data_IF_287255857436
#
_entry.id   IF_287255857436
#
_cell.length_a   1.000
_cell.length_b   1.000
_cell.length_c   1.000
_cell.angle_alpha   90.00
_cell.angle_beta   90.00
_cell.angle_gamma   90.00
#
_symmetry.space_group_name_H-M   'P 1'
#
loop_
_entity.id
_entity.type
_entity.pdbx_description
1 polymer ?
#
# COMPACT_ATOMS: atom_id res chain seq x y z
N UNK A 1 15.08 1.39 8.71
CA UNK A 1 14.28 0.65 7.90
C UNK A 1 15.43 -0.39 6.97
N UNK A 2 14.79 -1.08 6.63
CA UNK A 2 15.80 -2.34 5.15
C UNK A 2 15.50 -1.01 4.26
N UNK A 3 17.05 -0.58 3.70
CA UNK A 3 17.29 -0.34 1.98
C UNK A 3 17.09 -1.40 1.29
N UNK A 4 16.42 -1.27 0.24
CA UNK A 4 15.84 -2.30 -1.23
C UNK A 4 16.07 -2.05 -2.21
N UNK A 5 17.08 -3.06 -2.64
CA UNK A 5 17.83 -2.70 -4.29
C UNK A 5 17.33 -2.84 -5.17
N UNK A 6 16.64 -2.12 -5.67
CA UNK A 6 15.88 -2.12 -7.15
C UNK A 6 17.01 -1.75 -7.89
N UNK A 7 17.30 -2.67 -8.88
CA UNK A 7 18.29 -3.17 -10.42
C UNK A 7 19.88 -2.21 -9.40
N UNK A 8 20.11 -1.18 -9.41
CA UNK A 8 21.31 -0.51 -8.97
C UNK A 8 20.96 1.19 -8.05
N UNK A 9 19.40 1.21 -8.18
CA UNK A 9 19.19 2.31 -6.94
C UNK A 9 18.83 1.62 -6.24
N UNK A 10 18.95 2.87 -4.93
CA UNK A 10 18.39 2.13 -3.33
C UNK A 10 17.11 2.68 -3.10
N UNK A 11 16.03 1.81 -2.70
CA UNK A 11 15.01 2.14 -2.28
C UNK A 11 14.62 2.78 -1.14
N UNK A 12 14.25 3.73 -0.52
CA UNK A 12 13.78 3.40 0.74
C UNK A 12 12.57 4.30 1.24
N UNK A 13 11.74 4.52 2.50
CA UNK A 13 11.37 5.40 2.62
C UNK A 13 11.42 6.99 3.88
N UNK A 14 10.78 7.74 3.33
CA UNK A 14 10.63 8.88 4.86
C UNK A 14 8.91 8.84 4.98
N UNK A 15 9.19 8.92 6.14
CA UNK A 15 7.94 8.99 6.91
C UNK A 15 7.82 10.42 7.06
N UNK A 16 6.28 10.61 7.54
CA UNK A 16 5.71 11.97 7.57
C UNK A 16 4.86 12.19 9.41
N UNK A 17 5.70 12.87 9.85
CA UNK A 17 5.86 12.84 11.48
C UNK A 17 4.18 13.05 11.99
N UNK A 18 3.24 14.02 11.03
CA UNK A 18 2.40 14.41 11.39
C UNK A 18 1.29 13.63 10.83
N UNK A 19 1.15 12.79 10.13
CA UNK A 19 -0.32 12.20 9.20
C UNK A 19 0.42 10.96 9.10
N UNK A 20 1.05 10.23 9.60
CA UNK A 20 1.51 8.93 9.51
C UNK A 20 1.53 8.62 7.94
N UNK A 21 1.86 9.45 7.30
CA UNK A 21 2.29 9.02 5.27
C UNK A 21 3.72 8.59 5.14
N UNK A 22 3.84 8.59 4.03
CA UNK A 22 5.11 8.24 3.97
C UNK A 22 5.65 8.45 2.43
N UNK A 23 6.86 8.66 1.71
CA UNK A 23 6.90 8.83 0.15
C UNK A 23 8.26 7.99 0.03
N UNK A 24 8.49 7.39 -1.37
CA UNK A 24 9.41 6.48 -1.76
C UNK A 24 10.35 7.87 -2.22
N UNK A 25 11.59 6.98 -1.87
CA UNK A 25 12.76 7.63 -2.11
C UNK A 25 13.82 6.61 -2.54
N UNK A 26 14.23 7.22 -3.61
CA UNK A 26 15.15 6.60 -4.60
C UNK A 26 16.63 7.26 -4.49
N UNK A 27 17.75 6.75 -3.79
CA UNK A 27 19.07 6.99 -3.13
C UNK A 27 18.87 8.30 -2.94
N UNK A 28 18.06 8.33 -1.45
CA UNK A 28 18.02 9.27 -1.22
C UNK A 28 17.64 10.33 -1.10
N UNK A 29 16.41 10.87 -2.36
CA UNK A 29 16.12 11.78 -3.17
C UNK A 29 14.09 11.42 -3.20
N UNK A 30 13.42 12.14 -2.93
CA UNK A 30 12.01 11.60 -3.33
C UNK A 30 11.72 11.77 -4.79
N UNK A 31 10.85 10.36 -5.29
CA UNK A 31 10.59 10.59 -6.53
C UNK A 31 8.97 10.68 -6.80
N UNK A 32 8.60 10.96 -7.73
CA UNK A 32 7.50 11.72 -8.35
C UNK A 32 6.34 10.58 -8.14
N UNK A 33 5.06 10.72 -7.62
CA UNK A 33 4.69 8.86 -7.56
C UNK A 33 2.78 9.19 -8.00
N UNK A 34 2.74 8.45 -8.82
CA UNK A 34 1.47 8.34 -9.07
C UNK A 34 0.59 7.26 -8.32
N UNK A 35 -0.75 7.68 -7.41
CA UNK A 35 -1.04 6.43 -6.70
C UNK A 35 -2.61 6.18 -7.48
N UNK A 36 -3.19 4.84 -8.01
CA UNK A 36 -3.90 4.41 -8.25
C UNK A 36 -4.73 3.29 -7.00
N UNK A 37 -5.52 4.16 -6.21
CA UNK A 37 -5.94 2.55 -5.57
C UNK A 37 -7.36 2.07 -6.15
N UNK A 38 -7.18 0.75 -5.63
CA UNK A 38 -8.42 -0.24 -5.85
C UNK A 38 -9.00 -0.66 -4.50
N UNK A 39 -10.28 -0.64 -4.23
CA UNK A 39 -10.67 -1.46 -2.77
C UNK A 39 -11.74 -2.46 -3.35
N UNK A 40 -11.64 -3.50 -2.97
CA UNK A 40 -12.01 -4.33 -3.26
C UNK A 40 -13.00 -4.89 -1.81
N UNK A 41 -14.41 -5.58 -1.87
CA UNK A 41 -15.21 -5.56 -0.90
C UNK A 41 -15.27 -6.96 -1.17
N UNK A 42 -15.26 -8.27 -0.57
CA UNK A 42 -16.31 -9.29 -0.67
C UNK A 42 -17.22 -9.46 0.81
N UNK A 43 -18.48 -9.41 0.15
CA UNK A 43 -19.62 -9.25 0.87
C UNK A 43 -20.33 -11.23 2.09
N UNK A 44 -20.96 -11.03 2.60
CA UNK A 44 -21.52 -12.47 3.23
C UNK A 44 -22.21 -13.70 1.79
N UNK A 45 -22.77 -13.06 1.42
CA UNK A 45 -23.25 -13.69 -0.46
C UNK A 45 -22.13 -13.84 -1.46
N UNK A 46 -20.69 -13.64 -0.65
CA UNK A 46 -19.52 -13.50 -2.01
C UNK A 46 -19.73 -12.66 -2.74
N UNK A 47 -20.69 -11.58 -2.92
CA UNK A 47 -20.24 -10.73 -4.02
C UNK A 47 -19.40 -9.95 -3.94
N UNK A 48 -18.35 -9.98 -4.91
CA UNK A 48 -17.39 -9.18 -5.05
C UNK A 48 -17.49 -7.79 -5.70
N UNK A 49 -17.61 -6.22 -5.06
CA UNK A 49 -17.44 -5.09 -5.46
C UNK A 49 -16.34 -4.58 -5.40
N UNK A 50 -15.49 -4.28 -6.51
CA UNK A 50 -14.38 -3.49 -6.92
C UNK A 50 -14.61 -2.10 -7.48
N UNK A 51 -13.69 -1.30 -6.58
CA UNK A 51 -13.52 0.08 -7.11
C UNK A 51 -12.43 0.47 -7.58
N UNK A 52 -12.25 1.06 -8.54
CA UNK A 52 -10.78 1.73 -8.89
C UNK A 52 -11.12 3.05 -8.95
N UNK A 53 -10.01 3.84 -8.22
CA UNK A 53 -9.86 5.37 -7.97
C UNK A 53 -8.74 6.20 -9.52
N UNK A 54 -9.34 6.88 -10.00
CA UNK A 54 -8.44 7.40 -11.31
C UNK A 54 -7.04 7.67 -10.64
N UNK A 55 -6.01 7.28 -11.64
CA UNK A 55 -4.36 7.87 -11.13
C UNK A 55 -4.22 9.00 -10.86
N UNK A 56 -3.76 9.52 -9.78
CA UNK A 56 -3.70 10.96 -9.17
C UNK A 56 -2.20 11.03 -9.05
N UNK A 57 -1.96 12.61 -9.38
CA UNK A 57 -0.20 12.72 -8.57
C UNK A 57 -0.41 12.88 -6.67
N UNK A 58 0.31 11.92 -6.02
CA UNK A 58 0.87 12.14 -4.66
C UNK A 58 1.72 12.57 -4.45
N UNK A 59 2.40 13.63 -3.32
CA UNK A 59 3.13 13.67 -2.33
C UNK A 59 3.82 12.88 -1.28
N UNK A 60 2.87 12.58 -0.74
CA UNK A 60 2.68 11.44 0.34
C UNK A 60 1.55 10.55 0.35
N UNK A 61 2.25 9.11 0.23
CA UNK A 61 1.49 7.79 0.26
C UNK A 61 0.88 7.89 1.90
N UNK A 62 -0.32 7.76 1.84
CA UNK A 62 -1.31 7.56 3.66
C UNK A 62 -0.58 6.31 4.37
N UNK A 63 -0.83 6.90 5.06
CA UNK A 63 0.00 6.08 6.38
C UNK A 63 -1.38 4.61 6.61
N UNK A 64 -0.76 3.83 7.19
CA UNK A 64 -1.72 2.31 7.42
C UNK A 64 -2.59 1.82 6.58
N UNK A 65 -3.55 0.57 7.44
CA UNK A 65 -4.61 0.38 6.81
C UNK A 65 -6.04 1.26 7.17
N UNK A 66 -6.60 0.61 6.08
CA UNK A 66 -7.64 1.41 5.85
C UNK A 66 -9.02 0.63 6.83
N UNK A 67 -9.53 0.76 7.70
CA UNK A 67 -10.52 0.00 8.13
C UNK A 67 -11.98 -0.20 7.92
N UNK A 68 -12.94 -0.78 7.69
CA UNK A 68 -14.32 -0.43 7.68
C UNK A 68 -14.79 0.69 8.51
N UNK A 69 -15.39 1.34 7.64
CA UNK A 69 -15.66 2.82 8.81
C UNK A 69 -14.81 3.64 8.97
N UNK A 70 -13.58 4.02 7.89
CA UNK A 70 -12.77 5.34 7.68
C UNK A 70 -11.65 5.48 8.72
N UNK A 71 -11.76 4.30 9.64
CA UNK A 71 -10.63 4.48 10.47
C UNK A 71 -9.27 3.99 9.89
N UNK A 72 -8.40 5.20 9.92
CA UNK A 72 -6.74 4.16 9.83
C UNK A 72 -6.12 3.45 10.92
N UNK A 73 -5.20 2.36 10.69
CA UNK A 73 -4.29 1.98 12.07
C UNK A 73 -2.96 3.01 11.90
N UNK A 74 -3.08 3.68 12.96
CA UNK A 74 -1.18 4.99 12.74
C UNK A 74 -0.15 4.08 12.30
N UNK A 75 0.14 5.11 11.69
CA UNK A 75 1.25 3.99 10.33
C UNK A 75 2.50 4.64 10.57
N UNK A 76 3.80 3.91 10.44
CA UNK A 76 5.45 3.83 10.62
C UNK A 76 5.36 2.29 10.52
N UNK A 77 5.12 1.62 11.78
CA UNK A 77 5.46 -0.18 12.02
C UNK A 77 4.58 -0.85 10.74
N UNK A 78 3.67 -0.71 9.96
CA UNK A 78 3.89 -1.42 8.59
C UNK A 78 4.59 -1.96 7.64
N UNK A 79 5.22 -0.63 7.42
CA UNK A 79 6.38 -1.41 6.37
C UNK A 79 7.43 -1.98 6.95
N UNK A 80 7.37 -2.46 8.12
CA UNK A 80 8.19 -3.32 9.35
C UNK A 80 7.72 -4.65 8.98
N UNK A 81 6.44 -5.11 8.93
CA UNK A 81 5.94 -5.96 8.98
C UNK A 81 5.37 -6.74 7.48
N UNK A 82 5.89 -6.03 6.81
CA UNK A 82 5.63 -6.12 4.95
C UNK A 82 6.81 -6.94 4.38
N UNK A 83 6.14 -8.04 3.99
CA UNK A 83 6.93 -8.81 2.88
C UNK A 83 7.27 -8.36 1.77
N UNK A 84 8.59 -7.81 1.38
CA UNK A 84 9.38 -7.57 -0.13
C UNK A 84 9.43 -8.08 -0.85
N UNK A 85 9.13 -7.98 -2.08
CA UNK A 85 9.34 -8.57 -3.25
C UNK A 85 9.59 -7.72 -3.95
N UNK A 86 11.17 -7.75 -4.81
CA UNK A 86 11.76 -7.33 -5.77
C UNK A 86 11.29 -8.28 -7.11
N UNK A 87 10.60 -7.99 -8.20
CA UNK A 87 10.00 -8.00 -9.41
C UNK A 87 10.95 -8.12 -10.43
N UNK A 88 11.05 -8.78 -11.51
CA UNK A 88 11.84 -8.30 -12.79
C UNK A 88 11.12 -6.85 -13.69
N UNK A 89 11.58 -5.94 -14.46
CA UNK A 89 10.80 -4.80 -14.76
C UNK A 89 10.54 -3.57 -13.86
N UNK A 90 11.59 -3.55 -12.85
CA UNK A 90 11.50 -2.60 -11.74
C UNK A 90 10.37 -2.39 -11.17
N UNK A 91 9.77 -3.81 -11.13
CA UNK A 91 8.56 -3.75 -9.92
C UNK A 91 9.11 -4.04 -8.58
N UNK A 92 8.06 -3.54 -7.15
CA UNK A 92 8.48 -3.57 -5.83
C UNK A 92 7.22 -3.88 -5.24
N UNK A 93 7.04 -5.56 -4.98
CA UNK A 93 5.68 -5.72 -4.54
C UNK A 93 5.92 -5.58 -3.06
N UNK A 94 4.96 -5.02 -2.19
CA UNK A 94 4.89 -5.21 -0.83
C UNK A 94 3.27 -5.81 -0.21
N UNK A 95 3.81 -6.52 0.66
CA UNK A 95 2.47 -7.32 0.34
C UNK A 95 2.43 -7.58 2.77
N UNK A 96 1.31 -6.60 2.96
CA UNK A 96 1.04 -6.84 4.39
C UNK A 96 0.42 -7.98 4.88
N UNK A 97 0.57 -8.35 6.23
CA UNK A 97 0.25 -9.28 7.27
C UNK A 97 -1.98 -8.89 7.14
N UNK A 98 -2.39 -10.17 6.71
CA UNK A 98 -3.38 -10.34 6.86
C UNK A 98 -4.17 -9.92 8.36
N UNK A 99 -4.94 -8.80 8.33
CA UNK A 99 -5.63 -8.39 9.61
C UNK A 99 -7.30 -8.73 9.89
N UNK A 100 -7.44 -9.07 10.97
CA UNK A 100 -9.13 -9.51 11.55
C UNK A 100 -9.13 -8.90 12.54
N UNK A 101 -10.59 -8.47 12.58
CA UNK A 101 -11.45 -7.78 13.65
C UNK A 101 -13.09 -8.35 13.47
N UNK A 102 -13.32 -8.36 14.80
CA UNK A 102 -14.95 -8.65 15.13
C UNK A 102 -15.75 -7.44 15.15
N UNK A 103 -17.15 -7.40 14.53
CA UNK A 103 -18.16 -6.39 14.46
C UNK A 103 -19.25 -6.88 14.21
N UNK A 104 -19.94 -6.80 15.77
CA UNK A 104 -21.24 -7.60 16.38
C UNK A 104 -21.44 -8.67 15.27
N UNK A 105 -21.17 -9.77 15.34
CA UNK A 105 -21.37 -11.34 14.66
C UNK A 105 -20.62 -11.36 13.69
N UNK A 106 -19.89 -10.07 12.96
CA UNK A 106 -19.10 -10.07 11.51
C UNK A 106 -18.14 -10.34 11.74
N UNK A 107 -17.05 -11.07 11.36
CA UNK A 107 -15.43 -11.22 11.17
C UNK A 107 -15.26 -10.11 9.73
N UNK A 108 -14.30 -9.37 9.94
CA UNK A 108 -14.02 -9.21 8.64
C UNK A 108 -12.50 -9.21 8.72
N UNK A 109 -11.59 -9.12 7.59
CA UNK A 109 -10.49 -9.78 7.03
C UNK A 109 -9.79 -8.82 6.54
N UNK A 110 -8.79 -7.76 6.15
CA UNK A 110 -8.15 -7.27 5.81
C UNK A 110 -6.94 -7.62 4.74
N UNK A 111 -6.70 -7.30 3.44
CA UNK A 111 -5.51 -7.39 3.50
C UNK A 111 -5.06 -6.45 2.24
N UNK A 112 -3.67 -5.91 2.29
CA UNK A 112 -3.36 -4.82 1.82
C UNK A 112 -1.80 -5.30 1.08
N UNK A 113 -1.95 -4.82 -0.33
CA UNK A 113 -0.73 -4.57 -1.36
C UNK A 113 -0.43 -3.66 -2.15
N UNK A 114 0.91 -3.28 -1.72
CA UNK A 114 1.57 -2.39 -2.67
C UNK A 114 2.47 -2.44 -3.91
N UNK A 115 2.03 -2.19 -5.38
CA UNK A 115 2.62 -2.56 -6.40
C UNK A 115 3.53 -0.84 -6.63
N UNK A 116 4.69 -1.03 -6.62
CA UNK A 116 5.52 0.60 -7.09
C UNK A 116 6.05 -0.34 -8.80
N UNK A 117 6.02 0.60 -9.28
CA UNK A 117 6.84 0.27 -10.50
C UNK A 117 7.48 1.23 -11.30
N UNK A 118 8.73 1.84 -11.42
CA UNK A 118 9.33 2.73 -11.34
C UNK A 118 9.41 2.89 -12.83
N UNK A 119 9.54 4.06 -13.54
CA UNK A 119 9.38 4.75 -15.14
C UNK A 119 10.92 4.29 -15.37
N UNK A 120 11.40 3.87 -16.72
CA UNK A 120 13.00 3.57 -17.17
C UNK A 120 13.83 4.69 -16.43
N UNK A 121 13.43 5.79 -16.55
CA UNK A 121 15.00 7.17 -15.98
C UNK A 121 14.38 7.22 -14.19
N UNK A 122 13.69 6.40 -13.65
CA UNK A 122 13.73 6.28 -11.71
C UNK A 122 13.78 7.49 -11.84
N UNK A 123 12.69 8.54 -12.23
CA UNK A 123 12.24 9.66 -12.16
C UNK A 123 10.97 10.17 -11.67
N UNK A 124 9.90 8.78 -12.08
CA UNK A 124 8.82 8.41 -11.25
C UNK A 124 8.35 6.76 -10.62
N UNK A 125 7.27 7.26 -9.72
CA UNK A 125 7.04 5.69 -9.38
C UNK A 125 5.46 5.63 -9.94
N UNK A 126 4.88 4.66 -10.66
CA UNK A 126 3.28 4.42 -10.46
C UNK A 126 3.48 3.67 -9.26
N UNK A 127 2.12 3.67 -8.23
CA UNK A 127 1.92 3.08 -7.46
C UNK A 127 0.62 2.50 -7.46
N UNK A 128 0.71 1.20 -7.04
CA UNK A 128 -0.47 0.21 -7.10
C UNK A 128 -1.41 0.08 -5.83
N UNK A 129 -2.12 0.58 -5.00
CA UNK A 129 -2.37 0.30 -3.84
C UNK A 129 -3.66 -0.75 -3.76
N UNK A 130 -3.77 -1.86 -3.47
CA UNK A 130 -4.90 -2.46 -3.33
C UNK A 130 -5.25 -3.13 -2.11
N UNK A 131 -6.62 -2.43 -1.53
CA UNK A 131 -7.25 -3.22 -0.27
C UNK A 131 -7.90 -3.55 -1.06
N UNK A 132 -8.31 -5.09 -0.15
CA UNK A 132 -8.92 -6.22 -0.18
C UNK A 132 -9.65 -6.10 1.51
N UNK A 133 -10.76 -6.25 1.38
CA UNK A 133 -11.74 -6.63 2.39
C UNK A 133 -13.01 -7.94 2.58
N UNK A 134 -12.97 -8.77 3.43
CA UNK A 134 -14.28 -10.33 3.56
C UNK A 134 -14.44 -9.97 4.65
N UNK A 135 -15.82 -9.45 4.57
CA UNK A 135 -17.08 -8.94 5.64
C UNK A 135 -17.44 -10.39 5.69
N UNK A 136 -17.17 -11.15 6.70
CA UNK A 136 -17.96 -12.70 6.30
C UNK A 136 -18.74 -12.79 8.14
N UNK A 137 -20.07 -12.98 8.18
CA UNK A 137 -21.33 -13.75 9.22
C UNK A 137 -20.97 -15.36 9.58
#
# INVERSE_FOLDING_TARGET
>A
MPEIAVENHRMSTELNNQEDGFRILLDGNPVAMTLTETDTTVGNTRTHTREIRPPGPVDWLPGGALLPGGARLSGGAWLETAEIEVRPGRAVHLSFPMLSGESYNTVVYLQESLVLTFDPAYTQVDVTWDHWSDVST
#
